data_IF_235597703269
#
_entry.id   IF_235597703269
#
_cell.length_a   1.000
_cell.length_b   1.000
_cell.length_c   1.000
_cell.angle_alpha   90.00
_cell.angle_beta   90.00
_cell.angle_gamma   90.00
#
_symmetry.space_group_name_H-M   'P 1'
#
loop_
_entity.id
_entity.type
_entity.pdbx_description
1 polymer ?
#
# COMPACT_ATOMS: atom_id res chain seq x y z
N UNK A 1 -9.44 -9.92 -63.86
CA UNK A 1 -9.06 -10.22 -62.55
C UNK A 1 -9.45 -10.57 -61.51
N UNK A 2 -8.94 -11.73 -60.38
CA UNK A 2 -9.26 -12.40 -59.74
C UNK A 2 -9.52 -11.45 -57.95
N UNK A 3 -10.60 -11.33 -57.46
CA UNK A 3 -10.65 -10.83 -56.68
C UNK A 3 -9.90 -11.49 -55.25
N UNK A 4 -8.80 -11.25 -54.91
CA UNK A 4 -7.77 -11.87 -53.63
C UNK A 4 -8.07 -10.33 -52.74
N UNK A 5 -8.62 -9.53 -52.67
CA UNK A 5 -8.89 -8.67 -51.72
C UNK A 5 -9.42 -8.29 -50.59
N UNK A 6 -10.76 -9.19 -50.68
CA UNK A 6 -11.65 -9.58 -49.94
C UNK A 6 -11.23 -10.70 -48.54
N UNK A 7 -10.23 -11.26 -49.00
CA UNK A 7 -9.69 -12.49 -48.21
C UNK A 7 -8.84 -11.88 -46.92
N UNK A 8 -8.21 -11.02 -47.60
CA UNK A 8 -6.92 -10.73 -46.72
C UNK A 8 -8.10 -9.38 -45.16
N UNK A 9 -9.12 -8.38 -45.95
CA UNK A 9 -10.09 -8.30 -45.09
C UNK A 9 -10.59 -8.49 -44.16
N UNK A 10 -10.98 -9.99 -44.19
CA UNK A 10 -11.72 -10.70 -43.30
C UNK A 10 -11.04 -11.47 -42.01
N UNK A 11 -9.42 -11.38 -42.85
CA UNK A 11 -8.54 -11.91 -41.75
C UNK A 11 -7.65 -11.03 -40.94
N UNK A 12 -7.57 -9.53 -40.92
CA UNK A 12 -7.20 -8.56 -40.53
C UNK A 12 -8.40 -8.28 -39.14
N UNK A 13 -9.94 -8.25 -39.24
CA UNK A 13 -10.50 -7.74 -38.85
C UNK A 13 -10.68 -9.16 -37.21
N UNK A 14 -10.12 -9.83 -37.68
CA UNK A 14 -10.34 -10.92 -36.27
C UNK A 14 -9.01 -11.14 -35.21
N UNK A 15 -8.19 -9.81 -35.62
CA UNK A 15 -6.81 -9.99 -35.23
C UNK A 15 -7.15 -8.45 -34.05
N UNK A 16 -7.78 -7.85 -34.45
CA UNK A 16 -8.54 -6.74 -33.23
C UNK A 16 -8.86 -7.22 -32.18
N UNK A 17 -9.93 -8.33 -32.18
CA UNK A 17 -10.70 -8.43 -31.17
C UNK A 17 -10.09 -9.09 -29.51
N UNK A 18 -8.72 -9.23 -29.73
CA UNK A 18 -7.89 -9.47 -28.29
C UNK A 18 -7.65 -8.82 -27.12
N UNK A 19 -7.28 -7.78 -28.18
CA UNK A 19 -6.56 -6.34 -27.12
C UNK A 19 -7.67 -5.92 -26.18
N UNK A 20 -8.78 -6.55 -26.14
CA UNK A 20 -9.74 -5.88 -25.20
C UNK A 20 -10.12 -6.66 -23.50
N UNK A 21 -9.60 -7.67 -23.81
CA UNK A 21 -9.60 -8.74 -22.06
C UNK A 21 -8.28 -8.21 -21.26
N UNK A 22 -7.76 -7.60 -21.18
CA UNK A 22 -6.81 -7.00 -20.23
C UNK A 22 -6.43 -5.61 -20.00
N UNK A 23 -7.39 -5.03 -19.86
CA UNK A 23 -7.36 -3.76 -18.91
C UNK A 23 -7.29 -3.80 -17.64
N UNK A 24 -6.29 -4.03 -16.71
CA UNK A 24 -6.37 -3.97 -15.49
C UNK A 24 -6.47 -3.14 -14.88
N UNK A 25 -7.51 -2.73 -14.27
CA UNK A 25 -7.63 -1.21 -13.87
C UNK A 25 -6.36 -0.95 -12.93
N UNK A 26 -6.03 0.62 -13.19
CA UNK A 26 -4.88 0.91 -12.24
C UNK A 26 -4.96 0.75 -10.86
N UNK A 27 -5.93 0.52 -10.43
CA UNK A 27 -6.42 -0.15 -8.77
C UNK A 27 -6.22 -1.12 -8.48
N UNK A 28 -6.32 -2.10 -9.63
CA UNK A 28 -5.54 -3.83 -9.29
C UNK A 28 -4.80 -3.58 -9.42
N UNK A 29 -3.90 -2.90 -10.52
CA UNK A 29 -2.66 -3.04 -10.66
C UNK A 29 -1.50 -2.74 -9.12
N UNK A 30 -2.32 -1.87 -8.47
CA UNK A 30 -1.64 -0.99 -7.26
C UNK A 30 -2.11 -2.11 -6.17
N UNK A 31 -3.46 -2.79 -6.38
CA UNK A 31 -3.68 -4.04 -5.13
C UNK A 31 -2.65 -5.00 -5.22
N UNK A 32 -2.48 -5.69 -6.41
CA UNK A 32 -1.35 -6.77 -6.38
C UNK A 32 -0.05 -5.95 -6.11
N UNK A 33 0.07 -5.02 -6.48
CA UNK A 33 1.81 -4.60 -5.75
C UNK A 33 1.84 -4.44 -4.49
N UNK A 34 0.54 -4.10 -4.06
CA UNK A 34 0.48 -3.73 -1.96
C UNK A 34 0.23 -5.15 -1.68
N UNK A 35 -0.57 -6.39 -1.43
CA UNK A 35 -0.10 -7.44 -1.61
C UNK A 35 1.38 -8.02 -1.70
N UNK A 36 1.58 -8.23 -3.09
CA UNK A 36 3.08 -8.60 -3.32
C UNK A 36 4.14 -7.84 -2.21
N UNK A 37 3.82 -6.79 -2.14
CA UNK A 37 4.81 -5.74 -1.02
C UNK A 37 4.57 -6.09 0.62
N UNK A 38 3.56 -6.27 0.52
CA UNK A 38 3.31 -6.77 2.56
C UNK A 38 3.49 -8.47 2.38
N UNK A 39 3.99 -8.92 1.36
CA UNK A 39 4.29 -10.62 1.76
C UNK A 39 5.69 -10.68 1.89
N UNK A 40 6.35 -9.34 1.63
CA UNK A 40 7.84 -9.75 1.09
C UNK A 40 8.63 -8.70 2.16
N UNK A 41 7.72 -7.95 2.95
CA UNK A 41 7.97 -7.02 4.50
C UNK A 41 9.01 -7.88 5.27
N UNK A 42 10.09 -6.89 5.50
CA UNK A 42 10.90 -7.59 6.13
C UNK A 42 11.86 -6.17 7.12
N UNK A 43 12.12 -5.36 6.65
CA UNK A 43 12.78 -4.28 7.22
C UNK A 43 11.94 -3.07 7.78
N UNK A 44 12.02 -2.15 9.00
CA UNK A 44 11.73 -1.09 9.04
C UNK A 44 11.29 -0.04 7.62
N UNK A 45 11.96 0.17 6.59
CA UNK A 45 11.99 0.52 5.12
C UNK A 45 10.36 -0.17 4.92
N UNK A 46 10.39 -1.51 4.24
CA UNK A 46 8.68 -2.28 4.25
C UNK A 46 7.70 -1.59 4.73
N UNK A 47 8.14 -1.96 6.13
CA UNK A 47 6.68 -1.70 6.83
C UNK A 47 6.09 -0.12 7.19
N UNK A 48 7.07 0.84 6.61
CA UNK A 48 6.98 1.87 6.80
C UNK A 48 6.30 2.68 5.54
N UNK A 49 6.65 1.88 4.46
CA UNK A 49 6.26 2.10 3.27
C UNK A 49 4.86 1.57 3.01
N UNK A 50 4.95 0.28 3.49
CA UNK A 50 2.90 -0.17 3.82
C UNK A 50 1.94 0.27 4.46
N UNK A 51 2.69 1.24 6.00
CA UNK A 51 1.62 1.90 6.35
C UNK A 51 1.14 3.22 5.83
N UNK A 52 1.99 4.04 5.14
CA UNK A 52 2.01 5.37 4.06
C UNK A 52 0.87 4.33 3.46
N UNK A 53 1.54 3.84 2.80
CA UNK A 53 0.04 3.01 1.13
C UNK A 53 -1.15 2.96 1.66
N UNK A 54 -1.02 1.94 2.36
CA UNK A 54 -2.61 2.08 3.41
C UNK A 54 -3.39 3.72 3.94
N UNK A 55 -2.55 4.11 4.33
CA UNK A 55 -2.75 5.30 5.15
C UNK A 55 -3.33 5.93 3.65
N UNK A 56 -2.89 6.43 2.61
CA UNK A 56 -3.38 6.81 1.57
C UNK A 56 -4.52 6.28 1.10
N UNK A 57 -4.53 4.81 1.02
CA UNK A 57 -5.50 4.07 0.23
C UNK A 57 -7.05 4.45 1.09
N UNK A 58 -6.87 4.48 2.70
CA UNK A 58 -7.59 4.71 3.79
C UNK A 58 -8.03 6.29 3.32
N UNK A 59 -7.80 7.45 3.13
CA UNK A 59 -7.96 8.96 2.89
C UNK A 59 -9.21 8.52 1.63
N UNK A 60 -8.21 7.86 0.21
CA UNK A 60 -9.24 7.55 -0.69
C UNK A 60 -10.28 7.02 -0.55
N UNK A 61 -10.62 5.65 -0.29
CA UNK A 61 -12.01 5.02 0.29
C UNK A 61 -13.00 6.43 1.33
N UNK A 62 -12.41 7.39 2.08
CA UNK A 62 -13.14 7.89 3.02
C UNK A 62 -13.99 8.60 1.55
N UNK A 63 -12.37 9.81 0.91
CA UNK A 63 -13.11 10.65 -0.06
C UNK A 63 -14.52 10.40 -0.84
N UNK A 64 -14.18 8.41 -1.18
CA UNK A 64 -15.09 8.23 -2.03
C UNK A 64 -15.92 7.86 -1.05
N UNK A 65 -16.66 7.52 0.46
CA UNK A 65 -17.51 7.55 1.19
C UNK A 65 -18.32 9.01 0.96
N UNK A 66 -17.76 10.26 1.02
CA UNK A 66 -18.13 11.39 1.37
C UNK A 66 -18.73 11.36 -0.24
N UNK A 67 -18.36 11.20 -1.16
CA UNK A 67 -19.24 11.89 -2.52
C UNK A 67 -20.30 10.64 -2.27
N UNK A 68 -20.62 9.35 -1.92
CA UNK A 68 -21.38 8.48 -1.59
C UNK A 68 -22.47 9.10 -1.09
N UNK A 69 -22.37 9.43 0.20
CA UNK A 69 -22.83 10.41 1.29
C UNK A 69 -23.74 11.64 0.76
N UNK A 70 -23.27 12.37 -0.10
CA UNK A 70 -23.53 13.25 -0.70
C UNK A 70 -24.83 13.03 -1.53
N UNK A 71 -24.03 11.99 -2.79
CA UNK A 71 -25.03 11.79 -3.41
C UNK A 71 -26.16 10.49 -3.05
N UNK A 72 -26.16 10.17 -1.95
CA UNK A 72 -27.46 9.86 -1.06
C UNK A 72 -28.45 10.77 -0.43
N UNK A 73 -27.96 12.08 0.15
CA UNK A 73 -28.32 12.61 0.51
C UNK A 73 -29.35 13.55 -0.66
N UNK A 74 -28.98 13.41 -1.74
CA UNK A 74 -29.42 14.18 -2.91
C UNK A 74 -30.54 12.88 -3.53
N UNK A 75 -30.40 11.91 -3.48
CA UNK A 75 -31.57 11.06 -3.83
C UNK A 75 -32.57 10.44 -2.68
N UNK A 76 -32.03 10.61 -1.39
CA UNK A 76 -33.29 10.94 -0.26
C UNK A 76 -34.41 12.20 -0.39
N UNK A 77 -33.51 13.65 -0.22
CA UNK A 77 -34.20 14.99 -0.24
C UNK A 77 -35.06 15.24 -1.78
N UNK A 78 -34.64 14.47 -3.06
CA UNK A 78 -35.11 14.81 -3.87
C UNK A 78 -35.45 13.36 -4.48
N UNK A 79 -36.00 12.47 -3.80
CA UNK A 79 -36.18 11.00 -4.26
C UNK A 79 -38.09 11.44 -5.83
N UNK A 80 -38.59 12.61 -5.58
CA UNK A 80 -39.67 13.34 -6.51
C UNK A 80 -38.69 13.14 -7.89
N UNK A 81 -37.80 13.57 -7.89
CA UNK A 81 -37.48 13.14 -9.62
C UNK A 81 -36.46 12.27 -10.33
N UNK A 82 -36.81 11.25 -9.55
CA UNK A 82 -36.83 9.80 -9.52
C UNK A 82 -37.68 8.90 -9.86
N UNK A 83 -38.88 9.21 -9.34
CA UNK A 83 -40.02 8.13 -9.17
C UNK A 83 -39.53 6.79 -8.53
N UNK A 84 -40.26 5.55 -9.39
CA UNK A 84 -39.98 4.67 -8.73
C UNK A 84 -38.38 4.20 -8.89
N UNK A 85 -37.15 4.63 -9.56
CA UNK A 85 -36.04 4.40 -9.22
C UNK A 85 -35.66 5.24 -8.11
N UNK A 86 -36.12 6.05 -7.10
CA UNK A 86 -35.27 6.15 -6.16
C UNK A 86 -34.96 5.30 -5.57
N UNK A 87 -35.69 4.66 -4.71
CA UNK A 87 -35.73 3.38 -3.58
C UNK A 87 -34.01 2.63 -4.45
N UNK A 88 -33.98 2.20 -5.53
CA UNK A 88 -32.94 1.49 -6.04
C UNK A 88 -31.26 2.09 -5.54
N UNK A 89 -31.68 3.72 -6.29
CA UNK A 89 -30.64 4.65 -6.57
C UNK A 89 -30.25 4.60 -4.74
N UNK A 90 -31.26 4.75 -3.87
CA UNK A 90 -30.55 4.98 -2.42
C UNK A 90 -29.68 3.48 -2.09
N UNK A 91 -30.55 2.73 -2.25
CA UNK A 91 -30.41 1.43 -2.10
C UNK A 91 -28.45 0.91 -2.01
N UNK A 92 -28.65 1.45 -3.63
CA UNK A 92 -27.08 1.11 -4.22
C UNK A 92 -25.94 2.25 -3.60
N UNK A 93 -26.32 3.18 -3.52
CA UNK A 93 -25.95 4.65 -3.07
C UNK A 93 -25.54 4.47 -1.24
N UNK A 94 -26.53 3.78 -1.06
CA UNK A 94 -25.87 3.45 0.83
C UNK A 94 -25.64 2.45 1.20
N UNK A 95 -25.42 1.06 0.30
CA UNK A 95 -24.36 0.35 -0.06
C UNK A 95 -23.08 0.57 -0.10
N UNK A 96 -22.74 1.43 -1.81
CA UNK A 96 -21.44 1.84 -1.62
C UNK A 96 -20.99 2.69 -0.43
N UNK A 97 -21.65 3.64 -0.24
CA UNK A 97 -20.94 3.87 1.33
C UNK A 97 -20.73 3.29 2.15
N UNK A 98 -21.60 2.25 2.98
CA UNK A 98 -21.06 1.15 3.74
C UNK A 98 -19.52 0.58 3.49
N UNK A 99 -19.86 0.26 1.99
CA UNK A 99 -18.62 -0.28 1.39
C UNK A 99 -17.54 0.27 1.24
N UNK A 100 -17.28 1.79 1.06
CA UNK A 100 -16.44 2.51 1.40
C UNK A 100 -15.74 2.73 2.49
N UNK A 101 -16.78 2.75 3.83
CA UNK A 101 -16.24 3.11 5.14
C UNK A 101 -15.48 2.11 5.96
N UNK A 102 -16.15 0.76 5.27
CA UNK A 102 -15.96 -0.41 5.83
C UNK A 102 -14.22 -0.53 5.32
N UNK A 103 -13.69 -0.37 3.90
CA UNK A 103 -12.64 -0.55 3.33
C UNK A 103 -11.55 0.51 3.96
N UNK A 104 -11.93 2.14 4.20
CA UNK A 104 -11.41 2.87 4.74
C UNK A 104 -10.67 2.18 6.26
N UNK A 105 -11.74 1.84 7.08
CA UNK A 105 -11.24 1.13 8.54
C UNK A 105 -10.44 -0.24 8.20
N UNK A 106 -10.64 -0.60 7.29
CA UNK A 106 -9.37 -2.19 6.98
C UNK A 106 -8.17 -1.69 6.55
N UNK A 107 -8.35 -0.33 5.80
CA UNK A 107 -7.07 0.65 5.01
C UNK A 107 -6.58 0.98 6.32
N UNK A 108 -6.98 1.50 7.13
CA UNK A 108 -6.61 2.31 8.98
C UNK A 108 -5.93 0.93 9.37
N UNK A 109 -6.66 -0.64 9.83
CA UNK A 109 -5.85 -1.60 10.43
C UNK A 109 -4.62 -1.74 10.13
N UNK A 110 -4.87 -2.07 8.41
CA UNK A 110 -3.66 -2.57 7.98
C UNK A 110 -2.38 -1.51 8.27
N UNK A 111 -2.34 -0.12 8.14
CA UNK A 111 -1.61 0.96 8.55
C UNK A 111 -0.85 0.96 9.73
N UNK A 112 -1.62 1.19 10.66
CA UNK A 112 -1.50 0.90 12.28
C UNK A 112 -0.96 -0.38 12.74
N UNK A 113 -1.28 -1.61 11.90
CA UNK A 113 0.18 -3.31 12.36
C UNK A 113 1.47 -2.79 11.45
N UNK A 114 1.27 -1.88 10.00
CA UNK A 114 2.38 -2.12 9.54
C UNK A 114 3.50 -1.21 10.47
N UNK A 115 2.89 0.29 11.07
CA UNK A 115 3.82 1.01 11.70
C UNK A 115 3.72 0.74 13.02
N UNK A 116 3.36 -0.47 13.33
CA UNK A 116 3.91 -1.38 14.93
C UNK A 116 4.61 -1.89 14.11
N UNK A 117 5.01 -3.02 13.41
CA UNK A 117 6.39 -3.97 12.84
C UNK A 117 7.59 -3.09 12.65
N UNK A 118 7.31 -1.70 11.94
CA UNK A 118 8.68 -0.73 11.30
C UNK A 118 8.65 0.01 12.91
N UNK A 119 8.38 -0.01 14.07
CA UNK A 119 8.26 0.64 15.16
C UNK A 119 9.32 -0.10 16.02
N UNK A 120 8.93 -1.53 16.03
CA UNK A 120 9.41 -2.53 16.11
C UNK A 120 10.59 -2.86 15.83
N UNK A 121 10.89 -3.33 14.99
CA UNK A 121 12.16 -3.30 13.64
C UNK A 121 13.50 -1.77 14.24
N UNK A 122 12.61 -0.88 14.56
CA UNK A 122 13.71 0.22 14.61
C UNK A 122 14.04 0.35 15.90
N UNK A 123 13.35 -0.21 16.88
CA UNK A 123 13.84 0.06 18.33
C UNK A 123 14.77 -1.47 18.62
N UNK A 124 14.51 -2.55 18.24
CA UNK A 124 15.90 -3.64 17.90
C UNK A 124 17.04 -3.06 17.34
N UNK A 125 16.91 -2.21 15.69
CA UNK A 125 18.36 -1.61 15.61
C UNK A 125 18.60 -0.96 16.61
N UNK A 126 18.07 0.42 17.16
CA UNK A 126 18.77 1.17 18.17
C UNK A 126 19.40 0.18 19.39
N UNK A 127 18.63 -0.77 19.98
CA UNK A 127 19.45 -1.66 21.21
C UNK A 127 20.71 -1.56 20.34
N UNK A 128 20.64 -2.76 19.48
CA UNK A 128 21.59 -3.56 18.95
C UNK A 128 22.90 -2.24 18.78
N UNK A 129 22.55 -1.21 18.44
CA UNK A 129 23.88 -0.30 18.11
C UNK A 129 24.06 0.64 19.61
N UNK A 130 23.47 0.37 20.48
CA UNK A 130 23.91 0.88 22.07
C UNK A 130 24.97 -0.17 22.33
N UNK A 131 24.61 -1.37 22.43
CA UNK A 131 25.35 -2.52 23.07
C UNK A 131 26.54 -2.80 22.13
N UNK A 132 26.73 -2.19 21.14
CA UNK A 132 28.05 -2.72 20.50
C UNK A 132 28.97 -1.01 20.25
N UNK A 133 28.09 -0.20 20.88
CA UNK A 133 28.68 1.11 21.11
C UNK A 133 29.42 1.39 22.44
N UNK A 134 29.00 0.47 23.59
CA UNK A 134 29.33 0.18 24.87
C UNK A 134 30.54 -0.86 24.90
N UNK A 135 30.34 -1.68 24.02
CA UNK A 135 31.29 -2.78 23.99
C UNK A 135 32.97 -2.03 23.37
N UNK A 136 32.76 -1.20 22.33
CA UNK A 136 33.93 -0.54 21.80
C UNK A 136 34.97 0.43 23.43
N UNK A 137 33.44 0.95 24.10
CA UNK A 137 34.13 1.69 25.06
C UNK A 137 34.87 1.15 26.47
N UNK A 138 34.35 -0.67 26.66
CA UNK A 138 35.51 -0.61 27.65
C UNK A 138 36.31 -1.52 26.87
N UNK A 139 36.86 -1.86 25.64
CA UNK A 139 37.87 -2.33 24.97
C UNK A 139 38.74 -0.99 24.89
N UNK A 140 38.42 0.32 24.66
CA UNK A 140 39.60 1.12 24.87
C UNK A 140 40.28 1.59 25.63
N UNK A 141 39.74 1.45 26.93
CA UNK A 141 40.52 1.60 28.51
C UNK A 141 41.30 0.93 29.06
N UNK A 142 41.89 0.22 28.46
CA UNK A 142 42.76 -1.02 28.63
C UNK A 142 44.04 -1.19 28.17
N UNK A 143 44.36 -0.19 26.91
CA UNK A 143 45.26 -0.05 26.56
C UNK A 143 46.59 1.38 26.79
N UNK A 144 46.19 1.54 28.14
CA UNK A 144 47.57 2.27 28.52
C UNK A 144 48.04 2.17 29.95
N UNK A 145 49.00 0.34 29.92
CA UNK A 145 49.84 0.99 30.52
C UNK A 145 50.92 -0.25 30.62
N UNK A 146 52.01 -0.38 29.55
CA UNK A 146 52.80 -0.63 29.33
C UNK A 146 54.29 -0.55 28.74
N UNK A 147 54.56 0.85 29.39
CA UNK A 147 55.71 1.11 29.56
C UNK A 147 56.63 0.91 30.47
N UNK A 148 57.49 -0.19 30.53
CA UNK A 148 58.17 -0.67 31.55
C UNK A 148 59.53 -1.19 31.29
N UNK A 149 60.51 -0.08 31.07
CA UNK A 149 61.84 -0.14 30.88
C UNK A 149 62.66 -1.45 31.96
N UNK A 150 63.61 -1.97 31.26
CA UNK A 150 64.66 -2.52 31.92
C UNK A 150 65.88 -3.15 30.91
N UNK A 151 66.68 -2.60 30.60
CA UNK A 151 68.03 -2.63 31.74
C UNK A 151 69.12 -3.57 31.30
N UNK A 152 69.89 -2.96 30.61
CA UNK A 152 70.77 -4.04 30.44
C UNK A 152 71.86 -3.82 31.35
N UNK A 153 72.60 -4.65 32.27
CA UNK A 153 73.39 -4.74 32.89
C UNK A 153 74.57 -6.10 32.72
N UNK A 154 75.95 -6.01 32.27
CA UNK A 154 76.75 -6.45 31.90
C UNK A 154 76.90 -7.80 32.12
#
# INVERSE_FOLDING_TARGET
MKTRLGKHIAVLSMLGLLASCAQMSPFEVENAATLRAAQNASTYGDHDSLAKRYENAAKEMRAKAEEQNKLLEHYEDKSYLYGRRAQDLQAHTSALLRRYRQFAEENIKQATYHQKMASELGQVNRAAQGSSRENKASAGTDRKDFNGSSGNAL
#
